data_IF_683493299289
#
_entry.id   IF_683493299289
#
_cell.length_a   1.000
_cell.length_b   1.000
_cell.length_c   1.000
_cell.angle_alpha   90.00
_cell.angle_beta   90.00
_cell.angle_gamma   90.00
#
_symmetry.space_group_name_H-M   'P 1'
#
loop_
_entity.id
_entity.type
_entity.pdbx_description
1 polymer ?
#
# COMPACT_ATOMS: atom_id res chain seq x y z
N UNK A 1 -8.20 3.92 3.31
CA UNK A 1 -9.60 4.13 1.99
C UNK A 1 -10.89 4.15 2.69
N UNK A 2 -12.13 4.64 1.65
CA UNK A 2 -13.17 4.56 2.19
C UNK A 2 -13.63 3.17 2.03
N UNK A 3 -13.29 2.41 2.02
CA UNK A 3 -13.10 0.15 1.42
C UNK A 3 -12.65 -0.23 2.54
N UNK A 4 -11.85 0.61 3.37
CA UNK A 4 -11.51 -0.12 4.81
C UNK A 4 -10.05 -0.34 4.85
N UNK A 5 -9.45 -0.75 5.40
CA UNK A 5 -7.61 -0.90 5.39
C UNK A 5 -7.09 -1.31 4.11
N UNK A 6 -6.16 -1.22 3.97
CA UNK A 6 -4.90 -1.22 3.21
C UNK A 6 -3.55 -1.64 3.56
N UNK A 7 -2.90 -2.77 4.01
CA UNK A 7 -2.10 -3.20 4.56
C UNK A 7 -0.89 -3.97 3.99
N UNK A 8 0.28 -3.29 4.15
CA UNK A 8 1.75 -3.76 3.43
C UNK A 8 1.52 -5.51 4.39
N UNK A 9 2.00 -5.98 3.57
CA UNK A 9 2.42 -7.81 4.05
C UNK A 9 3.07 -7.93 5.41
N UNK A 10 4.40 -7.11 5.31
CA UNK A 10 5.07 -7.45 6.60
C UNK A 10 4.61 -6.90 7.63
N UNK A 11 3.42 -5.90 7.67
CA UNK A 11 2.68 -5.61 8.92
C UNK A 11 1.43 -5.88 9.23
N UNK A 12 0.68 -6.64 8.31
CA UNK A 12 -0.79 -7.39 8.33
C UNK A 12 -0.59 -8.06 9.92
N UNK A 13 -1.62 -8.42 9.79
CA UNK A 13 -2.12 -9.41 11.17
C UNK A 13 -1.90 -10.86 11.00
N UNK A 14 -2.93 -10.54 9.74
CA UNK A 14 -3.11 -11.86 8.86
C UNK A 14 -2.75 -11.38 7.21
N UNK A 15 -1.49 -12.33 6.82
CA UNK A 15 -1.15 -11.88 5.71
C UNK A 15 -1.79 -12.19 4.65
N UNK A 16 -2.40 -13.85 4.68
CA UNK A 16 -3.65 -14.66 3.79
C UNK A 16 -4.52 -15.11 3.98
N UNK A 17 -5.49 -14.63 3.71
CA UNK A 17 -6.82 -15.31 4.10
C UNK A 17 -7.44 -16.22 3.14
N UNK A 18 -7.81 -17.55 3.54
CA UNK A 18 -8.04 -18.72 2.27
C UNK A 18 -9.77 -18.61 2.65
N UNK A 19 -10.50 -18.59 1.93
CA UNK A 19 -12.08 -18.89 1.97
C UNK A 19 -12.20 -19.78 0.94
N UNK A 20 -12.64 -20.94 1.70
CA UNK A 20 -13.58 -21.89 1.07
C UNK A 20 -14.55 -21.32 0.56
N UNK A 21 -14.93 -21.62 -0.78
CA UNK A 21 -16.63 -21.44 -0.91
C UNK A 21 -17.45 -22.67 -1.60
N UNK A 22 -18.61 -23.06 -0.99
CA UNK A 22 -19.56 -24.10 -1.19
C UNK A 22 -18.70 -25.24 -0.28
N UNK A 23 -17.96 -25.49 0.31
CA UNK A 23 -17.07 -26.34 0.96
C UNK A 23 -18.46 -27.91 1.92
N UNK A 24 -19.73 -26.90 2.75
CA UNK A 24 -20.39 -27.79 2.45
C UNK A 24 -20.78 -28.51 1.74
N UNK A 25 -21.07 -28.35 0.46
CA UNK A 25 -21.73 -29.07 -0.76
C UNK A 25 -20.57 -30.61 -1.20
N UNK A 26 -19.45 -29.78 -0.94
CA UNK A 26 -18.02 -30.94 -1.08
C UNK A 26 -16.96 -30.64 0.04
N UNK A 27 -16.79 -31.64 0.43
CA UNK A 27 -15.75 -31.62 1.77
C UNK A 27 -14.37 -31.46 0.84
N UNK A 28 -14.06 -32.07 0.37
CA UNK A 28 -12.84 -32.17 -0.31
C UNK A 28 -12.12 -30.51 -0.98
N UNK A 29 -13.31 -29.43 -1.10
CA UNK A 29 -12.92 -28.27 -1.27
C UNK A 29 -12.05 -27.63 0.56
N UNK A 30 -12.58 -27.85 1.70
CA UNK A 30 -12.50 -27.85 3.01
C UNK A 30 -10.91 -28.67 3.20
N UNK A 31 -10.84 -29.24 3.06
CA UNK A 31 -9.47 -30.38 2.79
C UNK A 31 -8.57 -30.16 2.14
N UNK A 32 -8.55 -29.46 1.11
CA UNK A 32 -7.78 -28.88 -0.22
C UNK A 32 -7.35 -27.53 0.63
N UNK A 33 -8.31 -26.75 1.08
CA UNK A 33 -7.68 -25.27 1.69
C UNK A 33 -7.33 -25.56 3.02
N UNK A 34 -7.64 -26.64 3.50
CA UNK A 34 -6.49 -27.01 5.44
C UNK A 34 -5.13 -27.58 4.52
N UNK A 35 -5.01 -28.36 3.32
CA UNK A 35 -3.30 -28.66 2.99
C UNK A 35 -2.82 -27.48 2.85
N UNK A 36 -3.35 -26.08 2.02
CA UNK A 36 -2.79 -24.89 1.45
C UNK A 36 -2.80 -24.37 2.65
N UNK A 37 -3.72 -23.96 3.85
CA UNK A 37 -3.56 -23.77 5.16
C UNK A 37 -1.85 -23.77 5.88
N UNK A 38 -2.04 -25.25 6.21
CA UNK A 38 -0.37 -25.96 6.91
C UNK A 38 0.84 -25.57 5.47
N UNK A 39 0.57 -25.53 4.34
CA UNK A 39 1.27 -24.91 3.88
C UNK A 39 2.43 -24.00 3.81
N UNK A 40 1.03 -23.12 3.89
CA UNK A 40 1.98 -21.82 4.37
C UNK A 40 2.30 -21.23 5.56
N UNK A 41 1.52 -21.95 6.38
CA UNK A 41 1.75 -22.05 8.01
C UNK A 41 3.12 -22.65 8.10
N UNK A 42 3.71 -23.55 7.44
CA UNK A 42 5.08 -24.13 7.83
C UNK A 42 6.32 -23.05 7.43
N UNK A 43 6.01 -22.15 6.40
CA UNK A 43 6.55 -21.27 5.95
C UNK A 43 6.42 -19.85 6.24
N UNK A 44 5.72 -20.18 7.81
CA UNK A 44 5.89 -18.77 8.77
C UNK A 44 5.13 -17.75 7.92
N UNK A 45 4.16 -17.83 7.29
CA UNK A 45 3.04 -17.04 6.46
C UNK A 45 1.77 -16.94 7.85
N UNK A 46 1.28 -15.83 7.93
CA UNK A 46 0.48 -15.35 8.84
C UNK A 46 -0.99 -15.36 8.01
N UNK A 47 -1.02 -16.65 7.83
CA UNK A 47 -2.43 -17.51 7.23
C UNK A 47 -3.73 -17.41 8.28
N UNK A 48 -4.86 -17.19 7.80
CA UNK A 48 -6.18 -17.83 8.06
C UNK A 48 -7.07 -18.51 6.97
N UNK A 49 -7.28 -19.61 8.00
CA UNK A 49 -8.59 -20.01 7.06
C UNK A 49 -9.83 -20.05 7.66
N UNK A 50 -10.48 -19.53 6.64
CA UNK A 50 -11.94 -19.54 7.21
C UNK A 50 -13.23 -20.21 6.82
N UNK A 51 -13.56 -20.76 8.02
CA UNK A 51 -14.56 -22.35 7.70
C UNK A 51 -15.51 -22.12 8.02
N UNK A 52 -15.73 -20.87 8.55
CA UNK A 52 -17.39 -20.38 9.12
C UNK A 52 -18.15 -20.27 8.34
N UNK A 53 -19.40 -21.68 7.94
CA UNK A 53 -20.50 -21.71 6.99
C UNK A 53 -21.21 -20.69 7.73
N UNK A 54 -21.96 -19.93 8.59
CA UNK A 54 -22.49 -19.10 8.43
C UNK A 54 -22.69 -17.55 7.78
N UNK A 55 -21.50 -17.64 7.43
CA UNK A 55 -21.60 -16.15 6.50
C UNK A 55 -21.22 -16.79 4.96
N UNK A 56 -21.99 -15.67 4.22
CA UNK A 56 -20.97 -15.83 2.78
C UNK A 56 -20.44 -15.42 2.28
N UNK A 57 -19.67 -16.33 1.40
CA UNK A 57 -18.51 -15.84 0.40
C UNK A 57 -18.04 -14.82 0.25
N UNK A 58 -19.36 -14.24 -0.25
CA UNK A 58 -18.94 -12.28 -0.62
C UNK A 58 -19.27 -11.44 1.13
N UNK A 59 -19.61 -11.68 1.99
CA UNK A 59 -19.90 -11.13 3.15
C UNK A 59 -18.18 -11.49 3.82
N UNK A 60 -17.81 -12.59 3.70
CA UNK A 60 -16.29 -13.22 3.99
C UNK A 60 -14.86 -12.30 3.23
N UNK A 61 -15.26 -11.92 2.04
CA UNK A 61 -14.43 -11.06 1.13
C UNK A 61 -14.81 -9.73 1.47
N UNK A 62 -15.71 -8.85 1.61
CA UNK A 62 -15.92 -7.80 2.04
C UNK A 62 -15.34 -7.45 3.56
N UNK A 63 -15.43 -8.83 4.47
CA UNK A 63 -15.02 -8.41 6.01
C UNK A 63 -13.44 -8.67 5.92
N UNK A 64 -12.85 -8.98 5.13
CA UNK A 64 -11.07 -9.22 4.95
C UNK A 64 -10.44 -8.26 4.21
N UNK A 65 -11.06 -7.38 3.38
CA UNK A 65 -10.91 -6.36 2.20
C UNK A 65 -11.04 -5.48 3.55
N UNK A 66 -12.16 -5.15 3.44
CA UNK A 66 -11.91 -4.27 5.64
C UNK A 66 -11.23 -4.14 6.59
N UNK A 67 -10.74 -5.32 6.75
CA UNK A 67 -9.22 -5.37 7.77
C UNK A 67 -8.30 -5.40 6.86
N UNK A 68 -8.10 -5.10 5.61
CA UNK A 68 -6.91 -5.14 5.18
C UNK A 68 -6.36 -6.07 4.74
N UNK A 69 -6.34 -7.04 4.96
CA UNK A 69 -5.49 -8.58 4.69
C UNK A 69 -5.09 -8.00 3.08
N UNK A 70 -3.85 -8.52 2.76
CA UNK A 70 -3.32 -8.10 1.84
C UNK A 70 -3.47 -9.22 0.76
N UNK A 71 -3.83 -10.45 0.85
CA UNK A 71 -3.68 -11.38 0.02
C UNK A 71 -5.05 -12.28 0.49
N UNK A 72 -5.94 -12.41 -0.19
CA UNK A 72 -6.78 -13.46 -0.48
C UNK A 72 -6.86 -14.44 -1.37
N UNK A 73 -6.63 -16.16 -0.89
CA UNK A 73 -6.80 -16.70 -1.85
C UNK A 73 -8.30 -17.42 -1.45
N UNK A 74 -9.19 -18.04 -2.33
CA UNK A 74 -10.25 -18.89 -2.75
C UNK A 74 -10.22 -19.81 -3.65
N UNK A 75 -10.89 -21.01 -3.22
CA UNK A 75 -11.02 -22.07 -4.00
C UNK A 75 -12.66 -22.60 -3.41
N UNK A 76 -13.56 -22.48 -5.08
CA UNK A 76 -14.43 -22.92 -5.49
C UNK A 76 -14.49 -24.40 -5.62
N UNK A 77 -15.71 -25.52 -6.16
CA UNK A 77 -15.94 -26.53 -6.91
C UNK A 77 -15.38 -26.51 -8.47
N UNK A 78 -15.38 -25.01 -8.61
CA UNK A 78 -14.98 -24.96 -10.29
C UNK A 78 -13.36 -25.20 -10.22
N UNK A 79 -12.95 -24.26 -9.29
CA UNK A 79 -11.37 -24.17 -9.20
C UNK A 79 -10.77 -25.51 -8.91
N UNK A 80 -11.66 -26.04 -7.70
CA UNK A 80 -11.25 -27.85 -7.55
C UNK A 80 -10.89 -28.49 -8.65
N UNK A 81 -11.66 -29.02 -9.82
CA UNK A 81 -11.76 -29.50 -10.52
C UNK A 81 -11.02 -29.26 -11.56
N UNK A 82 -10.57 -27.47 -11.63
CA UNK A 82 -9.35 -27.55 -13.03
C UNK A 82 -7.84 -27.26 -12.04
N UNK A 83 -8.13 -28.26 -10.76
CA UNK A 83 -6.58 -28.03 -10.09
C UNK A 83 -6.04 -26.51 -10.02
N UNK A 84 -7.07 -25.61 -9.46
CA UNK A 84 -5.95 -24.28 -9.32
C UNK A 84 -6.97 -23.17 -7.82
N UNK A 85 -6.51 -22.49 -7.77
CA UNK A 85 -6.80 -21.59 -6.43
C UNK A 85 -7.05 -20.17 -7.33
N UNK A 86 -8.06 -19.26 -7.00
CA UNK A 86 -8.33 -18.07 -7.20
C UNK A 86 -7.53 -17.15 -6.12
N UNK A 87 -6.57 -16.09 -6.58
CA UNK A 87 -5.88 -14.72 -5.61
C UNK A 87 -6.50 -13.98 -6.14
N UNK A 88 -6.27 -13.04 -5.08
CA UNK A 88 -7.04 -11.44 -5.27
C UNK A 88 -5.63 -10.49 -4.34
N UNK A 89 -5.71 -9.83 -5.00
CA UNK A 89 -4.54 -8.54 -3.86
C UNK A 89 -5.27 -7.21 -3.64
N UNK A 90 -5.44 -7.24 -1.70
CA UNK A 90 -6.24 -5.78 -1.75
C UNK A 90 -5.90 -4.36 -2.36
N UNK A 91 -4.66 -4.19 -2.51
CA UNK A 91 -3.79 -3.26 -2.59
C UNK A 91 -4.71 -2.38 -4.11
N UNK A 92 -4.61 -3.06 -4.86
CA UNK A 92 -4.90 -2.92 -6.46
C UNK A 92 -6.18 -3.61 -6.77
N UNK A 93 -6.61 -4.62 -6.41
CA UNK A 93 -7.27 -5.53 -7.04
C UNK A 93 -7.27 -6.68 -7.79
N UNK A 94 -5.96 -7.03 -8.13
CA UNK A 94 -5.92 -7.84 -9.27
C UNK A 94 -5.91 -9.30 -8.94
N UNK A 95 -6.44 -9.58 -9.72
CA UNK A 95 -6.99 -10.68 -9.80
C UNK A 95 -6.08 -11.93 -11.08
N UNK A 96 -5.65 -13.03 -9.98
CA UNK A 96 -4.87 -14.32 -10.80
C UNK A 96 -5.36 -15.54 -10.58
N UNK A 97 -4.97 -16.64 -11.22
CA UNK A 97 -5.75 -17.84 -10.81
C UNK A 97 -3.98 -18.73 -10.85
N UNK A 98 -3.68 -19.40 -9.76
CA UNK A 98 -2.33 -20.56 -9.57
C UNK A 98 -2.67 -21.69 -9.44
N UNK A 99 -2.15 -22.63 -9.94
CA UNK A 99 -2.17 -24.05 -9.79
C UNK A 99 -1.72 -24.46 -8.58
N UNK A 100 -2.74 -25.38 -7.99
CA UNK A 100 -2.72 -26.36 -6.95
C UNK A 100 -1.38 -27.10 -6.97
N UNK A 101 -0.66 -27.54 -8.21
CA UNK A 101 0.48 -28.35 -8.29
C UNK A 101 2.08 -27.38 -8.02
N UNK A 102 1.65 -25.98 -7.94
CA UNK A 102 2.91 -25.25 -7.71
C UNK A 102 3.43 -24.69 -6.31
N UNK A 103 3.91 -24.38 -6.32
CA UNK A 103 4.34 -23.85 -4.97
C UNK A 103 4.24 -22.74 -4.04
N UNK A 104 2.92 -22.62 -3.59
CA UNK A 104 1.64 -22.01 -3.36
C UNK A 104 2.39 -20.82 -2.17
N UNK A 105 3.30 -21.97 -1.43
CA UNK A 105 3.69 -20.47 -0.68
C UNK A 105 5.33 -19.57 -1.07
N UNK A 106 5.90 -20.28 -2.30
CA UNK A 106 6.99 -19.31 -2.90
C UNK A 106 6.14 -18.13 -3.57
N UNK A 107 5.26 -18.59 -4.56
CA UNK A 107 4.45 -17.76 -5.07
C UNK A 107 3.76 -17.05 -4.04
N UNK A 108 2.91 -17.00 -3.07
CA UNK A 108 2.73 -15.86 -1.82
C UNK A 108 3.59 -15.20 -1.01
N UNK A 109 5.05 -15.74 -1.23
CA UNK A 109 6.46 -14.90 -0.90
C UNK A 109 6.81 -13.67 -1.58
N UNK A 110 6.62 -14.20 -3.07
CA UNK A 110 6.83 -13.06 -4.31
C UNK A 110 5.75 -12.51 -3.95
N UNK A 111 4.21 -12.63 -3.92
CA UNK A 111 3.26 -11.52 -4.45
C UNK A 111 2.97 -10.95 -3.24
N UNK A 112 4.06 -11.24 -2.08
CA UNK A 112 4.19 -9.65 -0.85
C UNK A 112 5.23 -8.96 -1.07
N UNK A 113 6.29 -9.40 -2.16
CA UNK A 113 7.14 -8.31 -2.31
C UNK A 113 6.86 -7.45 -3.37
N UNK A 114 6.08 -8.15 -4.47
CA UNK A 114 5.44 -7.24 -5.33
C UNK A 114 4.27 -6.25 -4.91
N UNK A 115 3.35 -6.74 -3.70
CA UNK A 115 2.57 -5.78 -3.24
C UNK A 115 2.99 -4.80 -2.42
N UNK A 116 3.89 -5.00 -1.71
CA UNK A 116 5.05 -4.02 -0.95
C UNK A 116 5.75 -2.88 -2.07
N UNK A 117 6.31 -3.60 -2.96
CA UNK A 117 6.35 -2.84 -4.19
C UNK A 117 5.74 -1.64 -5.08
N UNK A 118 4.54 -2.10 -5.02
CA UNK A 118 3.22 -1.50 -5.49
C UNK A 118 3.17 -0.61 -5.14
N UNK A 119 2.80 -0.69 -3.56
CA UNK A 119 2.43 0.40 -2.69
C UNK A 119 3.23 1.25 -2.33
N UNK A 120 4.74 1.04 -2.06
CA UNK A 120 5.73 1.76 -2.22
C UNK A 120 5.63 2.57 -3.91
N UNK A 121 5.80 2.24 -4.73
CA UNK A 121 5.15 2.98 -6.06
C UNK A 121 4.57 3.92 -6.19
N UNK A 122 3.24 3.25 -5.91
CA UNK A 122 2.03 4.01 -5.74
C UNK A 122 2.41 5.70 -4.59
N UNK A 123 2.55 5.54 -3.71
CA UNK A 123 2.86 6.32 -2.53
C UNK A 123 3.88 7.22 -2.83
N UNK A 124 4.76 6.79 -3.65
CA UNK A 124 6.07 7.83 -4.18
C UNK A 124 5.60 8.37 -5.31
N UNK A 125 5.02 8.40 -6.33
CA UNK A 125 4.50 8.69 -7.25
C UNK A 125 3.97 9.78 -6.84
N UNK A 126 2.64 9.75 -5.93
CA UNK A 126 1.81 10.45 -5.68
C UNK A 126 2.49 11.87 -4.56
N UNK A 127 3.39 11.47 -4.26
CA UNK A 127 4.76 12.39 -3.33
C UNK A 127 5.54 13.48 -4.63
N UNK A 128 5.71 12.85 -5.59
CA UNK A 128 6.95 13.42 -6.70
C UNK A 128 5.27 14.39 -7.43
N UNK A 129 4.35 13.50 -7.74
CA UNK A 129 2.97 14.58 -8.47
C UNK A 129 2.76 15.68 -7.73
N UNK A 130 2.95 15.42 -6.36
CA UNK A 130 2.50 16.54 -5.53
C UNK A 130 3.62 17.47 -4.75
N UNK A 131 4.97 17.26 -5.32
CA UNK A 131 6.07 17.94 -5.22
C UNK A 131 6.32 19.05 -6.14
N UNK A 132 6.25 20.79 -6.10
CA UNK A 132 6.93 21.55 -7.25
C UNK A 132 8.16 21.98 -6.87
N UNK A 133 9.00 22.11 -7.20
CA UNK A 133 10.35 22.98 -6.81
C UNK A 133 9.58 24.34 -7.62
N UNK A 134 10.01 25.41 -6.08
CA UNK A 134 9.75 27.07 -6.42
C UNK A 134 10.85 27.54 -6.36
N UNK A 135 11.00 28.88 -6.86
CA UNK A 135 12.34 29.60 -7.12
C UNK A 135 12.00 31.33 -6.16
N UNK A 136 10.72 31.62 -6.52
CA UNK A 136 10.38 32.54 -6.16
C UNK A 136 9.43 33.19 -4.54
N UNK A 137 9.12 33.71 -4.24
CA UNK A 137 7.83 33.84 -3.00
C UNK A 137 6.16 33.72 -3.74
N UNK A 138 6.20 34.74 -5.06
CA UNK A 138 5.03 34.19 -5.47
C UNK A 138 4.91 33.06 -5.98
N UNK A 139 5.46 32.33 -6.39
CA UNK A 139 5.65 30.65 -6.75
C UNK A 139 5.50 29.74 -5.43
N UNK A 140 6.03 30.24 -4.41
CA UNK A 140 5.65 28.98 -3.37
C UNK A 140 3.90 29.86 -2.57
N UNK A 141 3.63 30.69 -2.74
CA UNK A 141 2.23 31.54 -2.14
C UNK A 141 1.31 30.95 -3.37
N UNK A 142 1.61 30.47 -4.41
CA UNK A 142 0.80 30.01 -5.55
C UNK A 142 0.32 28.68 -5.46
N UNK A 143 1.67 28.09 -4.62
CA UNK A 143 1.57 26.36 -4.86
C UNK A 143 0.60 26.22 -2.88
N UNK A 144 1.53 26.88 -1.75
CA UNK A 144 0.53 26.99 -0.93
C UNK A 144 -0.89 26.92 -0.75
N UNK A 145 -1.42 28.03 -1.92
CA UNK A 145 -2.86 29.18 -1.85
C UNK A 145 -3.62 27.75 -2.30
N UNK A 146 -3.22 27.46 -3.91
CA UNK A 146 -4.02 27.26 -5.31
C UNK A 146 -3.23 25.49 -5.29
N UNK A 147 -2.67 25.25 -5.05
CA UNK A 147 -2.01 24.13 -4.96
C UNK A 147 -2.35 22.91 -4.11
N UNK A 148 -1.73 21.77 -4.42
CA UNK A 148 -2.41 21.06 -2.79
C UNK A 148 -1.32 19.81 -2.83
N UNK A 149 0.19 20.36 -2.11
CA UNK A 149 1.12 19.01 -1.77
C UNK A 149 2.33 20.23 -1.34
N UNK A 150 3.34 19.96 -1.29
CA UNK A 150 4.75 20.51 -1.09
C UNK A 150 5.25 21.46 -1.65
N UNK A 151 5.81 22.60 -1.52
CA UNK A 151 6.91 23.30 -1.92
C UNK A 151 8.19 23.14 -1.75
N UNK A 152 8.89 22.55 -2.62
CA UNK A 152 10.60 22.40 -2.19
C UNK A 152 11.11 23.54 -2.98
N UNK A 153 11.68 24.16 -1.64
CA UNK A 153 12.64 25.70 -2.12
C UNK A 153 14.19 25.05 -1.10
N UNK A 154 15.20 26.28 -1.62
CA UNK A 154 16.36 26.68 -1.45
C UNK A 154 16.24 27.07 -0.13
N UNK A 155 17.09 27.28 0.68
CA UNK A 155 16.83 28.37 2.45
C UNK A 155 18.43 28.61 2.52
N UNK A 156 18.04 29.61 3.30
CA UNK A 156 19.31 30.61 3.65
C UNK A 156 19.80 29.95 4.73
N UNK A 157 18.96 29.20 5.74
CA UNK A 157 19.20 28.93 6.90
C UNK A 157 18.65 29.47 8.30
N UNK A 158 17.86 30.94 7.79
CA UNK A 158 17.69 31.60 9.10
C UNK A 158 16.07 31.52 9.33
N UNK A 159 15.97 31.42 10.70
CA UNK A 159 14.39 31.00 10.94
C UNK A 159 13.25 31.92 11.27
N UNK A 160 13.74 33.02 10.89
CA UNK A 160 12.99 34.90 10.20
C UNK A 160 12.10 34.12 8.85
N UNK A 161 12.71 33.34 8.36
CA UNK A 161 12.54 33.38 6.74
C UNK A 161 11.01 32.39 7.17
N UNK A 162 11.28 31.25 7.93
CA UNK A 162 10.63 30.09 8.38
C UNK A 162 9.03 30.58 9.12
N UNK A 163 9.27 31.39 10.13
CA UNK A 163 8.49 32.55 11.10
C UNK A 163 7.47 33.41 9.68
N UNK A 164 8.24 33.90 8.73
CA UNK A 164 7.19 34.72 7.57
C UNK A 164 6.58 34.04 6.64
N UNK A 165 7.23 32.64 6.34
CA UNK A 165 6.39 31.71 6.17
C UNK A 165 4.83 31.15 7.05
N UNK A 166 5.15 30.83 7.41
CA UNK A 166 4.13 30.60 8.88
C UNK A 166 3.08 31.77 8.90
N UNK A 167 3.66 32.72 9.23
CA UNK A 167 2.50 33.76 9.60
C UNK A 167 1.59 34.19 8.23
N UNK A 168 2.66 34.40 6.93
CA UNK A 168 1.94 34.79 5.56
C UNK A 168 1.07 33.76 5.14
N UNK A 169 1.94 32.96 5.20
CA UNK A 169 1.05 31.62 4.45
C UNK A 169 0.36 30.41 4.69
N UNK A 170 0.53 30.52 6.26
CA UNK A 170 0.15 29.34 7.46
C UNK A 170 0.69 28.15 6.95
N UNK A 171 1.97 28.16 6.56
CA UNK A 171 2.29 26.79 5.87
C UNK A 171 3.55 26.71 7.22
N UNK A 172 4.15 25.41 7.15
CA UNK A 172 5.37 25.22 8.24
C UNK A 172 6.45 24.30 6.65
N UNK A 173 7.75 24.05 7.78
CA UNK A 173 8.72 23.38 6.82
C UNK A 173 8.12 21.78 7.09
N UNK A 174 9.47 21.05 6.65
CA UNK A 174 8.75 19.28 7.10
C UNK A 174 9.34 18.98 7.14
N UNK A 175 10.37 18.94 6.09
CA UNK A 175 11.72 18.16 6.29
C UNK A 175 12.93 19.01 5.61
N UNK A 176 14.27 18.84 5.57
CA UNK A 176 15.16 18.76 4.77
C UNK A 176 15.57 16.87 3.89
N UNK A 177 15.85 17.13 2.87
CA UNK A 177 15.99 15.57 2.21
C UNK A 177 17.58 15.18 2.53
N UNK A 178 18.23 14.25 3.07
CA UNK A 178 19.42 13.77 3.39
C UNK A 178 20.47 14.03 1.93
N UNK A 179 20.01 13.87 0.54
CA UNK A 179 20.95 14.16 0.16
C UNK A 179 20.01 15.33 -0.26
N UNK A 180 21.12 16.96 -0.73
CA UNK A 180 20.70 17.88 -0.55
C UNK A 180 21.44 18.46 -1.94
N UNK A 181 20.60 18.62 -3.32
CA UNK A 181 21.12 19.05 -4.64
C UNK A 181 20.33 20.27 -4.87
N UNK A 182 21.55 21.15 -4.79
CA UNK A 182 21.05 22.34 -4.94
C UNK A 182 20.33 22.55 -6.40
N UNK A 183 19.16 23.64 -6.11
CA UNK A 183 18.34 24.25 -7.97
C UNK A 183 18.66 25.25 -7.87
N UNK A 184 18.80 25.99 -6.93
CA UNK A 184 18.57 27.64 -7.21
C UNK A 184 20.06 28.16 -5.86
N UNK A 185 20.32 29.70 -6.34
CA UNK A 185 21.29 30.01 -5.26
C UNK A 185 21.00 31.02 -4.39
N UNK A 186 19.95 31.46 -4.09
CA UNK A 186 18.76 32.63 -3.41
C UNK A 186 17.84 31.72 -2.72
N UNK A 187 17.67 32.20 -1.33
CA UNK A 187 16.37 32.25 -0.46
C UNK A 187 15.19 32.78 -1.00
N UNK A 188 14.14 31.92 -1.70
CA UNK A 188 13.49 32.46 -2.29
C UNK A 188 12.01 34.01 -1.30
N UNK A 189 12.61 33.90 0.22
CA UNK A 189 11.85 34.49 0.91
C UNK A 189 12.58 35.97 1.20
N UNK A 190 14.29 35.37 1.46
CA UNK A 190 14.87 36.96 1.48
C UNK A 190 15.89 37.77 0.37
N UNK A 191 15.76 36.50 -0.27
CA UNK A 191 16.65 37.09 -1.54
C UNK A 191 18.11 36.91 -1.14
N UNK A 192 18.67 36.20 0.07
CA UNK A 192 20.14 35.92 0.50
C UNK A 192 20.52 35.02 -0.05
N UNK A 193 21.37 34.47 0.22
CA UNK A 193 21.82 33.63 -0.88
C UNK A 193 21.70 31.87 -0.04
N UNK A 194 20.97 30.96 -0.45
CA UNK A 194 20.53 30.02 -0.61
C UNK A 194 22.13 29.10 0.69
N UNK A 195 21.63 28.14 1.60
CA UNK A 195 22.26 26.87 2.33
C UNK A 195 21.97 25.67 2.27
N UNK A 196 20.40 25.14 1.56
CA UNK A 196 20.06 24.43 2.12
C UNK A 196 19.10 24.41 0.84
#
# INVERSE_FOLDING_TARGET
>A
DDNGLVLPPYVAPIQVVIVPVRAKDNPLIAAKCTEVYNKLLEKGIRVKLDLDDSKTPGWKFAQYEMKGVPLRLDLGPRDLDKNQIGVTRRFDGEKKVWSLDEDLASLVLKEFEEINKGMYNKALKYLLDHTTEVHTYEELEDVIVNGKGYAKMMWCGDEECEVEIKNKLNATSRCMPFEQIPFDDVCPICGKKAKY
#
